data_IF_509844382356
#
_entry.id   IF_509844382356
#
_cell.length_a   1.000
_cell.length_b   1.000
_cell.length_c   1.000
_cell.angle_alpha   90.00
_cell.angle_beta   90.00
_cell.angle_gamma   90.00
#
_symmetry.space_group_name_H-M   'P 1'
#
loop_
_entity.id
_entity.type
_entity.pdbx_description
1 polymer ?
#
# COMPACT_ATOMS: atom_id res chain seq x y z
N UNK A 1 -31.38 -19.69 10.12
CA UNK A 1 -30.52 -18.72 9.74
C UNK A 1 -29.10 -18.67 10.78
N UNK A 2 -28.70 -19.65 11.49
CA UNK A 2 -27.31 -19.32 12.35
C UNK A 2 -25.99 -20.39 11.52
N UNK A 3 -26.70 -21.25 11.08
CA UNK A 3 -25.33 -22.60 10.66
C UNK A 3 -24.29 -22.15 9.64
N UNK A 4 -25.02 -21.31 8.62
CA UNK A 4 -24.25 -20.81 7.04
C UNK A 4 -23.07 -19.63 7.57
N UNK A 5 -23.49 -19.03 8.47
CA UNK A 5 -22.36 -17.69 8.83
C UNK A 5 -21.34 -18.28 9.38
N UNK A 6 -21.80 -19.63 10.17
CA UNK A 6 -19.85 -19.80 11.09
C UNK A 6 -19.11 -20.04 10.76
N UNK A 7 -19.60 -20.78 9.24
CA UNK A 7 -18.70 -21.73 8.16
C UNK A 7 -18.12 -20.92 7.01
N UNK A 8 -18.58 -20.02 7.06
CA UNK A 8 -18.16 -18.42 6.04
C UNK A 8 -16.86 -17.97 7.26
N UNK A 9 -17.39 -17.48 8.31
CA UNK A 9 -16.39 -16.79 9.21
C UNK A 9 -15.10 -17.55 9.50
N UNK A 10 -15.23 -18.96 9.76
CA UNK A 10 -14.34 -19.72 9.92
C UNK A 10 -13.51 -20.11 8.94
N UNK A 11 -13.95 -20.06 7.73
CA UNK A 11 -13.05 -19.92 6.49
C UNK A 11 -12.77 -18.38 6.15
N UNK A 12 -13.10 -17.08 6.51
CA UNK A 12 -12.42 -16.03 6.43
C UNK A 12 -11.64 -15.79 7.52
N UNK A 13 -11.47 -16.57 8.71
CA UNK A 13 -10.55 -16.40 10.42
C UNK A 13 -9.26 -17.51 9.30
N UNK A 14 -9.66 -18.48 8.62
CA UNK A 14 -8.51 -19.14 7.81
C UNK A 14 -7.72 -18.94 7.12
N UNK A 15 -8.25 -17.89 6.19
CA UNK A 15 -7.73 -17.06 5.28
C UNK A 15 -6.61 -15.95 5.52
N UNK A 16 -7.37 -15.42 6.50
CA UNK A 16 -6.94 -14.02 7.11
C UNK A 16 -5.39 -15.00 7.83
N UNK A 17 -5.79 -15.86 8.64
CA UNK A 17 -4.64 -16.46 9.08
C UNK A 17 -3.19 -17.29 8.53
N UNK A 18 -3.78 -17.79 7.61
CA UNK A 18 -2.86 -18.35 6.35
C UNK A 18 -2.36 -16.64 5.54
N UNK A 19 -2.60 -15.41 5.70
CA UNK A 19 -2.35 -14.14 4.91
C UNK A 19 -1.26 -13.95 5.86
N UNK A 20 -1.25 -13.67 7.12
CA UNK A 20 -0.87 -13.33 8.37
C UNK A 20 0.67 -14.47 8.17
N UNK A 21 0.47 -15.46 8.26
CA UNK A 21 1.76 -16.51 7.91
C UNK A 21 2.36 -16.40 7.11
N UNK A 22 1.64 -16.17 5.88
CA UNK A 22 2.57 -15.95 4.68
C UNK A 22 3.67 -14.57 4.75
N UNK A 23 2.78 -13.64 5.64
CA UNK A 23 3.52 -11.89 5.81
C UNK A 23 4.61 -12.22 6.71
N UNK A 24 4.24 -13.17 7.97
CA UNK A 24 5.38 -13.57 8.82
C UNK A 24 6.64 -14.40 8.45
N UNK A 25 6.48 -15.30 7.34
CA UNK A 25 7.61 -16.20 6.30
C UNK A 25 8.11 -15.44 5.50
N UNK A 26 7.16 -14.52 5.13
CA UNK A 26 7.75 -13.12 4.07
C UNK A 26 8.90 -12.16 4.91
N UNK A 27 8.49 -12.24 6.04
CA UNK A 27 9.28 -11.06 7.15
C UNK A 27 10.57 -11.47 7.19
N UNK A 28 10.37 -13.00 8.15
CA UNK A 28 11.60 -13.59 8.68
C UNK A 28 12.55 -13.94 7.61
N UNK A 29 12.24 -14.40 6.35
CA UNK A 29 12.84 -14.61 5.08
C UNK A 29 13.55 -13.72 4.18
N UNK A 30 12.78 -12.52 3.63
CA UNK A 30 13.06 -11.81 3.20
C UNK A 30 13.89 -10.19 4.52
N UNK A 31 13.41 -9.89 5.47
CA UNK A 31 14.14 -9.54 5.71
C UNK A 31 15.68 -9.33 6.34
N UNK A 32 16.45 -10.51 6.42
CA UNK A 32 17.90 -10.60 6.56
C UNK A 32 18.45 -10.23 5.25
N UNK A 33 17.61 -10.38 4.08
CA UNK A 33 18.27 -9.94 2.68
C UNK A 33 18.57 -8.58 2.45
N UNK A 34 17.69 -7.93 3.33
CA UNK A 34 17.33 -6.27 2.94
C UNK A 34 18.15 -5.25 4.00
N UNK A 35 18.94 -6.35 5.00
CA UNK A 35 19.58 -5.35 6.08
C UNK A 35 21.07 -4.71 5.00
N UNK A 36 21.37 -5.18 3.88
CA UNK A 36 22.38 -4.33 3.32
C UNK A 36 21.28 -3.19 2.71
N UNK A 37 20.19 -3.02 2.49
CA UNK A 37 19.14 -2.48 2.08
C UNK A 37 19.25 -1.12 2.69
N UNK A 38 18.31 -1.67 3.91
CA UNK A 38 18.75 -0.98 5.22
C UNK A 38 19.31 -0.02 5.23
N UNK A 39 20.54 0.21 5.41
CA UNK A 39 21.71 1.10 5.19
C UNK A 39 21.53 2.06 4.00
N UNK A 40 20.97 1.66 2.98
CA UNK A 40 20.89 2.74 1.63
C UNK A 40 19.87 3.67 1.65
N UNK A 41 18.72 3.14 2.70
CA UNK A 41 17.77 3.54 2.86
C UNK A 41 17.79 4.48 4.49
N UNK A 42 18.48 3.98 4.56
CA UNK A 42 18.60 5.24 6.14
C UNK A 42 19.51 6.78 5.40
N UNK A 43 19.48 7.26 4.52
CA UNK A 43 19.73 8.53 4.27
C UNK A 43 18.75 8.85 3.10
N UNK A 44 17.61 9.67 3.70
CA UNK A 44 16.31 9.74 2.72
C UNK A 44 16.92 9.95 1.31
N UNK A 45 15.70 10.25 0.63
CA UNK A 45 16.10 11.20 -0.57
C UNK A 45 15.90 12.21 -0.89
N UNK A 46 16.53 13.08 -1.54
CA UNK A 46 16.62 14.34 -1.64
C UNK A 46 14.90 14.74 -2.64
N UNK A 47 14.25 15.71 -2.33
CA UNK A 47 12.98 16.32 -2.35
C UNK A 47 12.45 15.94 -4.20
N UNK A 48 13.64 16.50 -4.42
CA UNK A 48 14.01 16.21 -6.23
C UNK A 48 13.85 14.67 -6.96
N UNK A 49 14.40 14.26 -6.48
CA UNK A 49 14.25 12.32 -6.37
C UNK A 49 12.98 11.94 -6.10
N UNK A 50 12.79 12.24 -4.84
CA UNK A 50 11.22 11.52 -4.63
C UNK A 50 10.27 11.97 -5.29
N UNK A 51 10.10 13.14 -5.81
CA UNK A 51 8.59 13.39 -6.69
C UNK A 51 8.49 12.06 -7.72
N UNK A 52 9.07 11.69 -8.63
CA UNK A 52 8.77 10.85 -9.66
C UNK A 52 8.66 9.29 -8.67
N UNK A 53 9.08 9.18 -7.84
CA UNK A 53 8.79 8.13 -6.88
C UNK A 53 6.88 8.51 -6.18
N UNK A 54 6.97 9.59 -5.36
CA UNK A 54 6.13 9.99 -5.35
C UNK A 54 4.78 10.04 -6.16
N UNK A 55 5.18 10.64 -7.43
CA UNK A 55 3.51 10.32 -8.30
C UNK A 55 3.99 9.12 -8.65
N UNK A 56 4.33 7.97 -8.96
CA UNK A 56 4.40 6.30 -9.66
C UNK A 56 3.61 6.12 -8.58
N UNK A 57 3.73 5.94 -7.07
CA UNK A 57 3.25 5.93 -5.95
C UNK A 57 1.53 5.80 -5.50
N UNK A 58 1.72 7.19 -5.93
CA UNK A 58 0.02 7.67 -6.35
C UNK A 58 -0.66 7.31 -7.27
N UNK A 59 -0.43 7.10 -8.43
CA UNK A 59 -0.96 6.53 -9.51
C UNK A 59 -0.97 5.07 -9.33
N UNK A 60 -0.55 4.41 -8.60
CA UNK A 60 -0.43 3.10 -8.37
C UNK A 60 -1.56 2.76 -7.69
N UNK A 61 -1.34 3.30 -6.35
CA UNK A 61 -2.70 3.63 -5.41
C UNK A 61 -4.44 4.03 -5.70
N UNK A 62 -4.26 4.85 -6.65
CA UNK A 62 -5.19 5.59 -6.88
C UNK A 62 -5.85 4.54 -8.60
N UNK A 63 -5.04 4.14 -9.13
CA UNK A 63 -5.42 3.04 -10.17
C UNK A 63 -6.07 1.30 -9.59
N UNK A 64 -4.94 1.22 -8.09
CA UNK A 64 -5.66 0.23 -7.35
C UNK A 64 -7.34 0.50 -6.70
N UNK A 65 -7.49 1.68 -6.14
CA UNK A 65 -9.11 2.17 -5.99
C UNK A 65 -9.65 2.29 -6.57
N UNK A 66 -9.39 2.44 -7.77
CA UNK A 66 -10.17 2.76 -8.94
C UNK A 66 -10.67 0.91 -9.83
N UNK A 67 -9.70 0.05 -9.66
CA UNK A 67 -10.00 -1.23 -9.58
C UNK A 67 -10.95 -1.73 -8.85
N UNK A 68 -10.81 -1.15 -7.62
CA UNK A 68 -11.57 -2.26 -5.89
C UNK A 68 -13.15 -1.37 -5.93
N UNK A 69 -13.08 0.15 -6.48
CA UNK A 69 -14.00 0.82 -6.10
C UNK A 69 -15.77 -0.04 -6.99
N UNK A 70 -15.29 -0.32 -8.00
CA UNK A 70 -16.23 -1.11 -9.05
C UNK A 70 -17.41 -0.06 -9.76
N UNK A 71 -17.36 1.23 -9.07
CA UNK A 71 -18.00 2.65 -9.84
C UNK A 71 -17.12 3.04 -10.36
N UNK A 72 -17.48 3.78 -11.82
CA UNK A 72 -17.07 4.41 -13.02
C UNK A 72 -15.69 5.25 -12.36
N UNK A 73 -14.96 5.49 -12.92
CA UNK A 73 -13.46 6.21 -12.37
C UNK A 73 -14.05 7.55 -12.74
N UNK A 74 -15.09 7.90 -13.90
CA UNK A 74 -15.45 9.25 -14.48
C UNK A 74 -16.47 10.47 -13.74
N UNK A 75 -17.21 9.24 -12.49
CA UNK A 75 -18.15 10.22 -11.64
C UNK A 75 -17.71 10.57 -10.40
N UNK A 76 -16.74 9.91 -10.56
CA UNK A 76 -15.89 10.29 -8.68
C UNK A 76 -14.78 11.15 -8.79
N UNK A 77 -14.61 11.16 -10.21
CA UNK A 77 -13.12 12.13 -10.47
C UNK A 77 -12.70 13.60 -9.80
N UNK A 78 -13.92 14.46 -9.64
CA UNK A 78 -13.52 15.20 -8.19
C UNK A 78 -13.35 14.52 -7.41
N UNK A 79 -13.23 13.70 -6.76
CA UNK A 79 -12.69 13.17 -5.69
C UNK A 79 -11.24 12.43 -5.35
N UNK A 80 -11.17 11.96 -6.94
CA UNK A 80 -9.84 11.01 -6.91
C UNK A 80 -9.19 12.24 -7.31
N UNK A 81 -9.24 12.83 -7.66
CA UNK A 81 -8.22 14.39 -8.23
C UNK A 81 -7.99 14.73 -6.56
N UNK A 82 -8.66 15.06 -5.69
CA UNK A 82 -8.66 15.39 -4.24
C UNK A 82 -7.15 14.84 -3.54
N UNK A 83 -7.91 13.60 -3.63
CA UNK A 83 -6.95 12.55 -3.10
C UNK A 83 -5.70 12.19 -3.07
N UNK A 84 -5.78 12.61 -5.35
CA UNK A 84 -4.10 12.24 -5.54
C UNK A 84 -3.39 13.36 -5.46
N UNK A 85 -3.79 14.54 -5.38
CA UNK A 85 -2.91 15.68 -4.92
C UNK A 85 -2.44 15.55 -3.42
N UNK A 86 -3.88 15.28 -2.56
CA UNK A 86 -3.42 14.97 -1.20
C UNK A 86 -2.24 13.72 -0.52
N UNK A 87 -2.38 12.32 -1.44
CA UNK A 87 -1.34 11.61 -1.71
C UNK A 87 0.00 11.50 -2.37
N UNK A 88 -0.19 11.92 -3.16
CA UNK A 88 1.52 12.48 -3.67
C UNK A 88 1.82 13.59 -3.03
N UNK A 89 1.51 14.29 -2.05
CA UNK A 89 2.21 15.75 -1.44
C UNK A 89 2.80 14.94 0.33
N UNK A 90 1.77 13.94 0.16
CA UNK A 90 2.20 13.36 1.75
C UNK A 90 3.33 11.73 1.48
N UNK A 91 3.31 11.17 0.44
CA UNK A 91 3.72 10.06 0.21
C UNK A 91 5.50 10.61 -0.44
N UNK A 92 5.05 11.81 -1.59
CA UNK A 92 6.26 12.50 -1.55
C UNK A 92 7.12 13.10 -0.58
N UNK A 93 6.55 13.52 0.54
CA UNK A 93 7.35 13.97 1.88
C UNK A 93 7.82 12.80 2.91
N UNK A 94 7.24 11.64 2.92
CA UNK A 94 7.50 10.85 3.61
C UNK A 94 8.75 9.91 2.82
N UNK A 95 8.45 10.05 1.36
CA UNK A 95 9.84 9.44 0.30
C UNK A 95 11.06 10.08 0.75
N UNK A 96 10.85 11.86 0.28
CA UNK A 96 11.98 12.94 0.97
C UNK A 96 12.54 12.74 2.38
N UNK A 97 12.24 11.54 2.90
CA UNK A 97 12.49 11.67 4.34
C UNK A 97 13.47 13.14 4.63
N UNK A 98 13.23 14.00 5.32
CA UNK A 98 14.20 14.97 5.84
C UNK A 98 14.84 14.93 6.94
N UNK A 99 15.09 13.74 7.68
CA UNK A 99 16.28 13.71 8.85
C UNK A 99 17.06 12.37 8.58
#
# INVERSE_FOLDING_TARGET
MGAANRGDLKLLAVVVLIAVLVLALLAVFLLPATTPIVGTLNEGLGLRESVPWGFGLTVALIAFFALVAGDGLLGELQFMLSAFFSFFLILTLLIAWVF
#
